data_IF_640431707190
#
_entry.id   IF_640431707190
#
_cell.length_a   1.000
_cell.length_b   1.000
_cell.length_c   1.000
_cell.angle_alpha   90.00
_cell.angle_beta   90.00
_cell.angle_gamma   90.00
#
_symmetry.space_group_name_H-M   'P 1'
#
loop_
_entity.id
_entity.type
_entity.pdbx_description
1 polymer ?
#
# COMPACT_ATOMS: atom_id res chain seq x y z
N UNK A 1 -17.28 11.17 -1.96
CA UNK A 1 -16.36 11.26 -2.66
C UNK A 1 -15.88 10.37 -3.76
N UNK A 2 -16.16 10.62 -4.94
CA UNK A 2 -16.14 9.85 -6.44
C UNK A 2 -14.77 9.39 -6.61
N UNK A 3 -14.33 8.60 -7.39
CA UNK A 3 -13.45 7.84 -7.87
C UNK A 3 -12.48 8.78 -8.46
N UNK A 4 -12.68 9.58 -9.04
CA UNK A 4 -11.64 10.95 -9.53
C UNK A 4 -11.40 11.34 -8.64
N UNK A 5 -12.04 12.15 -7.60
CA UNK A 5 -11.42 12.74 -6.28
C UNK A 5 -10.46 11.76 -5.19
N UNK A 6 -10.91 11.01 -5.01
CA UNK A 6 -10.37 9.69 -4.18
C UNK A 6 -8.55 9.49 -5.11
N UNK A 7 -8.64 8.95 -6.19
CA UNK A 7 -7.71 9.37 -7.31
C UNK A 7 -6.43 10.47 -7.42
N UNK A 8 -7.34 11.81 -7.23
CA UNK A 8 -6.42 13.16 -7.26
C UNK A 8 -6.01 12.98 -5.74
N UNK A 9 -6.70 12.81 -4.49
CA UNK A 9 -6.04 12.53 -3.23
C UNK A 9 -4.58 12.02 -3.26
N UNK A 10 -4.67 10.78 -3.74
CA UNK A 10 -3.48 9.90 -3.72
C UNK A 10 -2.51 10.39 -4.70
N UNK A 11 -2.82 10.79 -6.02
CA UNK A 11 -1.53 10.94 -6.78
C UNK A 11 -1.21 12.12 -5.82
N UNK A 12 -1.68 13.50 -5.81
CA UNK A 12 -1.04 14.82 -4.88
C UNK A 12 -0.48 14.63 -3.82
N UNK A 13 -1.03 13.54 -2.70
CA UNK A 13 -0.34 13.42 -1.47
C UNK A 13 0.83 13.20 -1.54
N UNK A 14 1.81 13.83 -0.72
CA UNK A 14 3.04 13.43 -0.43
C UNK A 14 3.32 11.97 0.14
N UNK A 15 2.49 11.78 1.03
CA UNK A 15 2.38 10.43 1.99
C UNK A 15 1.16 9.92 2.09
N UNK A 16 0.47 8.75 2.22
CA UNK A 16 -0.39 8.27 2.33
C UNK A 16 -0.36 7.11 3.77
N UNK A 17 -0.90 7.20 4.48
CA UNK A 17 -0.23 6.52 6.26
C UNK A 17 -1.39 5.90 6.37
N UNK A 18 -1.36 4.96 6.56
CA UNK A 18 -2.45 3.32 7.15
C UNK A 18 -1.91 2.99 8.81
N UNK A 19 -2.01 3.75 9.55
CA UNK A 19 -1.50 2.75 10.86
C UNK A 19 -2.17 2.22 11.62
N UNK A 20 -3.20 1.18 11.06
CA UNK A 20 -4.25 0.18 11.50
C UNK A 20 -3.56 -1.04 12.30
N UNK A 21 -4.27 -1.32 13.55
CA UNK A 21 -3.78 -2.31 14.75
C UNK A 21 -3.90 -3.36 13.84
N UNK A 22 -4.63 -3.61 12.80
CA UNK A 22 -4.15 -4.95 11.96
C UNK A 22 -5.04 -4.82 10.26
N UNK A 23 -4.59 -5.36 9.86
CA UNK A 23 -4.46 -5.37 7.78
C UNK A 23 -4.33 -6.82 7.43
N UNK A 24 -5.08 -7.03 6.39
CA UNK A 24 -4.81 -8.77 6.12
C UNK A 24 -4.79 -7.96 4.28
N UNK A 25 -5.04 -6.64 3.80
CA UNK A 25 -4.85 -6.44 2.67
C UNK A 25 -5.06 -5.03 2.17
N UNK A 26 -4.41 -4.20 2.73
CA UNK A 26 -4.72 -2.63 2.77
C UNK A 26 -5.06 -2.08 1.51
N UNK A 27 -6.09 -2.28 0.77
CA UNK A 27 -6.80 -1.82 -0.52
C UNK A 27 -6.33 -0.61 -0.50
N UNK A 28 -6.82 0.36 0.39
CA UNK A 28 -6.21 1.92 0.30
C UNK A 28 -4.47 2.21 -0.14
N UNK A 29 -4.40 1.89 0.93
CA UNK A 29 -2.30 1.75 0.29
C UNK A 29 -2.27 1.47 -0.71
N UNK A 30 -2.82 -0.26 -1.56
CA UNK A 30 -2.27 -0.73 -2.44
C UNK A 30 -2.73 0.45 -3.41
N UNK A 31 -3.76 1.15 -4.03
CA UNK A 31 -4.42 2.24 -4.69
C UNK A 31 -3.56 3.83 -4.61
N UNK A 32 -3.44 3.86 -3.27
CA UNK A 32 -2.40 4.52 -3.49
C UNK A 32 -0.96 4.84 -3.64
N UNK A 33 -0.41 3.21 -3.75
CA UNK A 33 0.91 3.00 -4.15
C UNK A 33 0.89 3.00 -5.70
N UNK A 34 -0.22 2.18 -5.79
CA UNK A 34 -0.76 2.33 -7.65
C UNK A 34 -0.36 3.70 -8.44
N UNK A 35 -0.90 4.57 -7.75
CA UNK A 35 -0.87 5.87 -8.04
C UNK A 35 0.74 6.68 -7.90
N UNK A 36 1.66 5.89 -7.24
CA UNK A 36 3.05 6.24 -7.48
C UNK A 36 3.15 7.15 -5.85
N UNK A 37 2.30 7.26 -4.95
CA UNK A 37 2.48 8.25 -3.51
C UNK A 37 3.55 7.48 -2.86
N UNK A 38 3.94 7.94 -2.00
CA UNK A 38 4.87 7.03 -0.87
C UNK A 38 3.54 6.26 0.15
N UNK A 39 3.94 4.91 0.28
CA UNK A 39 3.16 4.82 2.09
C UNK A 39 3.95 4.72 2.61
N UNK A 40 3.09 4.58 4.51
CA UNK A 40 3.30 4.35 5.80
C UNK A 40 1.99 3.46 6.43
N UNK A 41 2.94 2.43 6.19
CA UNK A 41 1.57 1.42 6.60
C UNK A 41 2.14 0.63 8.25
N UNK A 42 1.03 0.13 8.99
CA UNK A 42 1.09 -0.43 9.79
C UNK A 42 2.00 -1.68 9.59
N UNK A 43 2.95 -2.27 10.56
CA UNK A 43 3.99 -3.48 10.92
C UNK A 43 3.04 -4.84 10.46
N UNK A 44 2.20 -4.50 11.15
CA UNK A 44 1.09 -6.24 11.84
C UNK A 44 0.14 -5.97 10.56
N UNK A 45 -0.18 -7.43 10.90
CA UNK A 45 -0.49 -8.47 9.64
C UNK A 45 -0.20 -8.34 8.50
N UNK A 46 -0.26 -8.60 7.18
CA UNK A 46 0.04 -9.17 6.24
C UNK A 46 0.82 -7.80 5.08
N UNK A 47 0.81 -6.65 5.61
CA UNK A 47 1.42 -5.55 5.53
C UNK A 47 2.71 -5.71 4.03
N UNK A 48 4.00 -6.55 5.16
CA UNK A 48 4.92 -6.63 4.29
C UNK A 48 4.90 -8.07 3.44
N UNK A 49 4.09 -8.98 2.97
CA UNK A 49 4.18 -9.98 2.40
C UNK A 49 3.58 -8.89 0.68
N UNK A 50 2.59 -8.05 0.90
CA UNK A 50 2.02 -7.37 -0.44
C UNK A 50 3.34 -6.09 -0.44
N UNK A 51 4.14 -5.28 0.31
CA UNK A 51 4.75 -4.28 -0.24
C UNK A 51 6.03 -4.35 0.02
N UNK A 52 6.51 -5.38 0.90
CA UNK A 52 7.52 -6.07 0.88
C UNK A 52 9.15 -4.55 1.45
N UNK A 53 10.22 -4.61 0.75
CA UNK A 53 11.26 -3.55 1.32
C UNK A 53 10.60 -2.13 0.61
N UNK A 54 9.72 -2.15 -0.20
CA UNK A 54 9.36 -0.72 -0.78
C UNK A 54 8.40 0.35 -0.15
N UNK A 55 7.54 -0.49 1.41
CA UNK A 55 7.17 0.40 2.17
C UNK A 55 7.79 0.99 3.11
N UNK A 56 7.09 1.92 4.00
CA UNK A 56 7.35 2.31 5.24
C UNK A 56 6.49 1.92 6.46
N UNK A 57 6.97 1.20 7.32
CA UNK A 57 6.86 0.39 8.15
C UNK A 57 6.70 1.14 9.46
N UNK A 58 5.09 0.76 10.12
CA UNK A 58 5.39 1.52 11.90
C UNK A 58 4.96 0.51 12.52
N UNK A 59 4.86 1.17 13.61
CA UNK A 59 4.08 0.09 15.06
C UNK A 59 2.85 0.91 15.37
N UNK A 60 1.70 0.43 15.37
CA UNK A 60 0.61 1.05 15.32
C UNK A 60 0.20 1.61 17.04
N UNK A 61 1.21 0.56 17.11
CA UNK A 61 1.10 0.45 19.66
C UNK A 61 1.87 1.96 19.62
N UNK A 62 3.11 2.41 19.03
CA UNK A 62 4.17 3.44 19.07
C UNK A 62 3.74 4.55 18.51
N UNK A 63 3.15 5.82 18.85
CA UNK A 63 3.27 6.78 18.60
C UNK A 63 4.61 7.64 18.12
N UNK A 64 5.42 7.28 18.79
CA UNK A 64 6.70 8.09 18.06
C UNK A 64 7.32 7.57 16.83
N UNK A 65 6.88 5.87 16.89
CA UNK A 65 7.18 4.51 15.79
C UNK A 65 6.22 5.63 14.06
N UNK A 66 5.33 5.58 14.36
CA UNK A 66 4.35 6.52 13.55
C UNK A 66 4.67 7.99 12.92
N UNK A 67 4.92 8.75 13.85
CA UNK A 67 5.62 9.84 13.81
C UNK A 67 6.57 9.95 13.10
N UNK A 68 7.46 9.33 13.27
CA UNK A 68 8.88 8.88 12.52
C UNK A 68 8.87 8.48 11.08
N UNK A 69 7.67 7.01 11.18
CA UNK A 69 7.51 6.43 9.80
C UNK A 69 6.55 7.88 8.77
N UNK A 70 5.67 8.88 9.71
CA UNK A 70 5.15 9.67 8.38
C UNK A 70 6.49 10.65 8.22
N UNK A 71 7.00 11.02 8.98
CA UNK A 71 8.29 12.10 8.70
C UNK A 71 9.13 11.78 7.36
N UNK A 72 9.42 10.56 7.60
CA UNK A 72 10.22 9.48 7.10
C UNK A 72 9.49 9.88 5.18
N UNK A 73 8.47 9.65 5.48
CA UNK A 73 7.48 9.25 4.08
C UNK A 73 7.19 10.44 3.53
N UNK A 74 7.32 11.56 4.22
CA UNK A 74 6.91 12.90 3.77
C UNK A 74 8.31 13.64 3.24
N UNK A 75 9.29 13.38 3.58
CA UNK A 75 10.36 13.68 3.40
C UNK A 75 11.14 12.74 1.79
N UNK A 76 10.81 11.44 2.36
CA UNK A 76 11.03 10.70 0.64
C UNK A 76 10.75 10.86 -0.31
N UNK A 77 11.95 11.13 -1.26
CA UNK A 77 11.11 11.42 -2.95
C UNK A 77 10.51 10.36 -3.38
N UNK A 78 9.14 10.57 -4.10
CA UNK A 78 8.27 9.57 -4.86
C UNK A 78 9.46 8.90 -5.65
N UNK A 79 9.07 7.16 -5.41
CA UNK A 79 9.76 6.15 -6.50
C UNK A 79 9.06 5.39 -7.21
N UNK A 80 9.01 5.03 -8.24
CA UNK A 80 8.06 3.85 -9.18
C UNK A 80 7.95 3.14 -8.93
N UNK A 81 9.36 2.46 -8.30
CA UNK A 81 9.79 1.06 -7.71
C UNK A 81 7.97 0.19 -7.64
N UNK A 82 7.59 0.86 -6.20
CA UNK A 82 6.75 0.01 -5.61
C UNK A 82 5.31 0.61 -6.82
N UNK A 83 5.67 1.33 -7.73
CA UNK A 83 4.56 1.55 -8.13
C UNK A 83 3.99 0.71 -9.84
N UNK A 84 5.50 0.53 -10.03
CA UNK A 84 5.76 -0.88 -11.08
C UNK A 84 5.75 -2.28 -10.75
N UNK A 85 6.19 -2.41 -9.11
CA UNK A 85 5.68 -3.83 -8.32
C UNK A 85 4.35 -3.88 -8.43
N UNK A 86 3.37 -3.20 -8.23
CA UNK A 86 1.94 -3.64 -7.82
C UNK A 86 1.46 -3.80 -8.83
N UNK A 87 1.67 -3.00 -10.19
CA UNK A 87 0.82 -2.85 -11.55
C UNK A 87 1.15 -4.39 -11.95
N UNK A 88 2.54 -4.95 -11.77
CA UNK A 88 3.11 -6.17 -12.45
C UNK A 88 2.43 -7.22 -11.65
N UNK A 89 1.92 -7.27 -10.13
CA UNK A 89 1.37 -8.23 -9.57
C UNK A 89 0.37 -8.12 -8.83
N UNK A 90 -0.47 -7.05 -8.56
CA UNK A 90 -1.84 -7.48 -8.00
C UNK A 90 -2.43 -6.53 -8.90
N UNK A 91 -3.23 -6.75 -10.41
CA UNK A 91 -3.82 -6.78 -11.09
C UNK A 91 -5.24 -7.68 -10.94
N UNK A 92 -6.41 -7.71 -11.13
CA UNK A 92 -7.78 -8.01 -10.63
C UNK A 92 -7.18 -9.00 -11.80
N UNK A 93 -6.81 -9.05 -13.17
CA UNK A 93 -6.66 -9.97 -14.35
C UNK A 93 -5.74 -11.09 -13.48
N UNK A 94 -4.47 -10.83 -12.60
CA UNK A 94 -4.06 -12.20 -11.90
C UNK A 94 -4.91 -12.70 -10.65
N UNK A 95 -5.34 -11.57 -10.15
CA UNK A 95 -6.19 -11.86 -9.01
C UNK A 95 -7.54 -13.40 -9.64
N UNK A 96 -7.76 -13.46 -10.77
CA UNK A 96 -9.03 -14.08 -11.18
C UNK A 96 -8.61 -15.22 -11.96
N UNK A 97 -7.36 -14.97 -12.35
CA UNK A 97 -6.46 -16.20 -13.15
C UNK A 97 -5.90 -16.99 -12.11
N UNK A 98 -5.72 -16.72 -10.91
CA UNK A 98 -5.39 -17.73 -9.91
C UNK A 98 -6.37 -18.24 -8.86
N UNK A 99 -7.50 -17.53 -8.89
CA UNK A 99 -8.93 -17.80 -8.47
C UNK A 99 -9.28 -19.08 -9.22
N UNK A 100 -9.35 -18.78 -10.28
CA UNK A 100 -9.79 -20.19 -11.68
C UNK A 100 -9.12 -21.00 -11.56
N UNK A 101 -7.54 -21.01 -11.58
CA UNK A 101 -6.65 -21.37 -11.16
C UNK A 101 -7.31 -22.83 -10.32
N UNK A 102 -6.87 -22.58 -8.79
CA UNK A 102 -7.76 -23.26 -7.68
C UNK A 102 -9.04 -24.00 -7.98
N UNK A 103 -9.88 -23.20 -8.64
CA UNK A 103 -11.11 -23.98 -9.02
C UNK A 103 -11.13 -25.03 -9.74
N UNK A 104 -10.15 -25.33 -10.66
CA UNK A 104 -9.86 -26.22 -11.48
C UNK A 104 -9.24 -27.14 -10.97
N UNK A 105 -8.34 -27.27 -9.63
CA UNK A 105 -7.56 -27.61 -9.52
C UNK A 105 -8.82 -28.72 -7.94
N UNK A 106 -9.59 -28.04 -7.48
CA UNK A 106 -10.78 -28.86 -6.61
C UNK A 106 -11.54 -30.07 -7.30
#
# INVERSE_FOLDING_TARGET
>A
MDSYNVYNAYKFARVHVLPSFAEVTSLSSLKAAASGTNIVVTEEGASREYFKDMGIYCNPYDESSIKEAIIEGYEKRKTSKLKDYIENNFTWKKAVEEIYKSYLEL
#
